data_IF_384540830795
#
_entry.id   IF_384540830795
#
_cell.length_a   1.000
_cell.length_b   1.000
_cell.length_c   1.000
_cell.angle_alpha   90.00
_cell.angle_beta   90.00
_cell.angle_gamma   90.00
#
_symmetry.space_group_name_H-M   'P 1'
#
loop_
_entity.id
_entity.type
_entity.pdbx_description
1 polymer ?
#
# COMPACT_ATOMS: atom_id res chain seq x y z
N UNK A 1 -14.58 -33.34 5.93
CA UNK A 1 -13.74 -32.71 6.79
C UNK A 1 -12.98 -32.19 7.11
N UNK A 2 -12.84 -31.01 6.77
CA UNK A 2 -11.76 -29.26 7.78
C UNK A 2 -13.22 -28.93 8.31
N UNK A 3 -13.08 -28.82 9.58
CA UNK A 3 -14.23 -28.39 10.65
C UNK A 3 -13.15 -28.33 11.89
N UNK A 4 -12.12 -28.12 12.00
CA UNK A 4 -11.18 -28.29 13.15
C UNK A 4 -10.17 -26.70 12.50
N UNK A 5 -10.22 -25.49 13.07
CA UNK A 5 -9.75 -25.02 13.69
C UNK A 5 -9.88 -22.94 13.17
N UNK A 6 -11.35 -22.93 13.40
CA UNK A 6 -11.90 -21.26 13.57
C UNK A 6 -11.80 -20.93 15.12
N UNK A 7 -10.73 -20.64 15.98
CA UNK A 7 -10.98 -20.27 17.08
C UNK A 7 -11.17 -18.57 17.12
N UNK A 8 -12.09 -18.15 16.76
CA UNK A 8 -12.88 -17.25 16.92
C UNK A 8 -14.08 -17.31 16.93
N UNK A 9 -15.02 -16.38 17.76
CA UNK A 9 -16.57 -16.44 18.04
C UNK A 9 -16.74 -15.96 16.54
N UNK A 10 -17.60 -16.96 15.96
CA UNK A 10 -18.26 -16.81 15.42
C UNK A 10 -19.72 -16.77 15.72
N UNK A 11 -20.55 -15.68 15.12
CA UNK A 11 -21.65 -15.19 15.33
C UNK A 11 -22.63 -15.02 14.08
N UNK A 12 -23.71 -16.13 13.43
CA UNK A 12 -24.39 -16.27 13.03
C UNK A 12 -25.61 -15.18 12.69
N UNK A 13 -26.01 -14.38 12.07
CA UNK A 13 -27.30 -13.32 12.70
C UNK A 13 -28.18 -13.74 11.09
N UNK A 14 -29.27 -15.17 11.90
CA UNK A 14 -30.76 -15.43 11.15
C UNK A 14 -31.48 -14.93 11.58
N UNK A 15 -31.80 -13.70 11.46
CA UNK A 15 -33.20 -13.49 11.49
C UNK A 15 -33.98 -12.79 10.45
N UNK A 16 -35.24 -13.50 9.91
CA UNK A 16 -35.71 -12.77 9.22
C UNK A 16 -36.65 -11.07 9.23
N UNK A 17 -36.35 -10.81 10.25
CA UNK A 17 -36.78 -9.46 10.54
C UNK A 17 -35.87 -8.56 10.67
N UNK A 18 -34.77 -8.67 9.63
CA UNK A 18 -33.72 -7.95 9.52
C UNK A 18 -32.96 -7.02 10.61
N UNK A 19 -33.12 -7.48 12.17
CA UNK A 19 -32.59 -6.92 13.34
C UNK A 19 -31.97 -8.08 14.33
N UNK A 20 -30.65 -7.80 14.23
CA UNK A 20 -30.04 -8.81 15.38
C UNK A 20 -30.47 -8.78 16.56
N UNK A 21 -30.35 -9.66 17.70
CA UNK A 21 -30.62 -9.54 19.22
C UNK A 21 -30.18 -8.94 19.80
N UNK A 22 -30.07 -8.14 20.81
CA UNK A 22 -29.08 -7.35 21.80
C UNK A 22 -27.79 -8.23 22.52
N UNK A 23 -27.88 -9.51 22.26
CA UNK A 23 -27.04 -10.18 22.63
C UNK A 23 -25.60 -10.79 22.35
N UNK A 24 -25.61 -10.20 21.06
CA UNK A 24 -24.57 -11.11 20.53
C UNK A 24 -23.23 -10.16 19.55
N UNK A 25 -23.28 -9.17 19.92
CA UNK A 25 -22.16 -8.31 18.87
C UNK A 25 -21.27 -7.19 19.59
N UNK A 26 -20.23 -8.16 20.47
CA UNK A 26 -19.19 -7.42 21.60
C UNK A 26 -18.18 -7.52 20.41
N UNK A 27 -17.97 -6.69 19.70
CA UNK A 27 -16.19 -6.11 19.37
C UNK A 27 -15.41 -6.55 20.28
N UNK A 28 -14.27 -6.55 20.67
CA UNK A 28 -13.67 -6.41 21.16
C UNK A 28 -12.51 -4.87 22.05
N UNK A 29 -12.91 -4.48 22.88
CA UNK A 29 -12.38 -3.12 23.16
C UNK A 29 -10.86 -2.86 22.36
N UNK A 30 -10.09 -4.07 21.76
CA UNK A 30 -8.60 -4.29 21.17
C UNK A 30 -9.19 -4.17 19.28
N UNK A 31 -9.44 -3.13 18.80
CA UNK A 31 -9.35 -2.96 17.05
C UNK A 31 -8.49 -3.33 16.71
N UNK A 32 -7.44 -3.86 16.96
CA UNK A 32 -6.06 -3.86 16.39
C UNK A 32 -6.13 -4.78 15.71
N UNK A 33 -6.79 -6.20 15.71
CA UNK A 33 -6.85 -7.08 15.38
C UNK A 33 -8.60 -7.32 14.62
N UNK A 34 -9.04 -6.05 13.98
CA UNK A 34 -9.89 -5.66 12.94
C UNK A 34 -11.22 -7.17 13.24
N UNK A 35 -11.90 -6.90 12.62
CA UNK A 35 -13.50 -7.71 11.83
C UNK A 35 -13.80 -8.09 10.52
N UNK A 36 -14.25 -9.07 10.48
CA UNK A 36 -14.30 -9.28 8.88
C UNK A 36 -16.30 -9.47 9.24
N UNK A 37 -17.07 -8.87 8.17
CA UNK A 37 -18.51 -9.31 8.03
C UNK A 37 -18.71 -9.59 6.35
N UNK A 38 -19.54 -11.05 6.35
CA UNK A 38 -19.61 -11.63 4.78
C UNK A 38 -21.22 -11.98 5.16
N UNK A 39 -21.16 -11.48 3.92
CA UNK A 39 -22.73 -11.56 4.09
C UNK A 39 -23.20 -11.69 2.09
N UNK A 40 -24.46 -12.43 1.81
CA UNK A 40 -24.83 -12.78 0.24
C UNK A 40 -25.77 -12.12 -0.02
N UNK A 41 -25.65 -10.72 -0.90
CA UNK A 41 -26.59 -10.00 -1.19
C UNK A 41 -27.05 -10.32 -2.54
N UNK A 42 -27.93 -9.83 -3.16
CA UNK A 42 -29.27 -10.05 -4.75
C UNK A 42 -29.02 -8.96 -4.82
N UNK A 43 -28.23 -8.85 -6.11
CA UNK A 43 -27.67 -7.60 -6.71
C UNK A 43 -28.82 -6.98 -7.72
N UNK A 44 -29.89 -5.82 -7.87
CA UNK A 44 -30.70 -5.59 -8.55
C UNK A 44 -30.44 -4.53 -9.11
N UNK A 45 -30.93 -4.91 -10.03
CA UNK A 45 -31.24 -2.99 -10.70
C UNK A 45 -31.55 -1.71 -10.00
N UNK A 46 -30.34 -0.89 -10.35
CA UNK A 46 -30.51 0.06 -9.40
C UNK A 46 -31.14 1.29 -9.86
N UNK A 47 -32.64 1.78 -9.29
CA UNK A 47 -33.02 2.70 -9.72
C UNK A 47 -33.29 3.78 -8.84
N UNK A 48 -32.20 3.82 -7.61
CA UNK A 48 -32.67 4.42 -6.49
C UNK A 48 -31.45 4.32 -5.52
N UNK A 49 -31.30 4.82 -4.63
CA UNK A 49 -30.30 4.30 -3.25
C UNK A 49 -30.79 3.03 -2.74
N UNK A 50 -30.31 2.27 -2.20
CA UNK A 50 -30.85 1.15 -1.53
C UNK A 50 -29.76 0.92 -0.31
N UNK A 51 -29.94 1.00 1.13
CA UNK A 51 -29.24 0.17 2.01
C UNK A 51 -29.60 -1.12 2.21
N UNK A 52 -28.48 -2.11 2.01
CA UNK A 52 -28.02 -3.40 2.35
C UNK A 52 -28.50 -3.70 3.61
N UNK A 53 -26.97 -2.74 4.39
CA UNK A 53 -26.49 -3.25 5.88
C UNK A 53 -26.05 -2.06 6.05
N UNK A 54 -26.98 -1.86 7.98
CA UNK A 54 -26.47 -0.70 8.09
C UNK A 54 -26.39 -0.78 9.78
N UNK A 55 -25.04 -0.54 9.91
CA UNK A 55 -25.03 -0.16 11.49
C UNK A 55 -24.94 1.22 11.97
N UNK A 56 -25.97 1.96 12.39
CA UNK A 56 -26.03 3.31 12.77
C UNK A 56 -24.99 3.76 13.37
N UNK A 57 -24.58 4.99 12.30
CA UNK A 57 -23.01 5.55 13.30
C UNK A 57 -22.01 4.89 12.89
N UNK A 58 -21.73 3.88 11.89
CA UNK A 58 -20.13 2.76 12.36
C UNK A 58 -20.28 2.58 11.08
N UNK A 59 -21.40 1.50 10.12
CA UNK A 59 -21.17 1.22 9.09
C UNK A 59 -22.32 1.28 8.23
N UNK A 60 -22.39 1.78 6.94
CA UNK A 60 -22.98 1.36 5.69
C UNK A 60 -22.98 1.03 4.27
N UNK A 61 -23.86 0.06 4.09
CA UNK A 61 -23.61 -0.53 2.49
C UNK A 61 -24.57 -0.38 1.89
N UNK A 62 -24.63 -0.03 0.57
CA UNK A 62 -25.60 0.70 -0.26
C UNK A 62 -25.45 0.57 -1.99
N UNK A 63 -26.09 0.41 -2.00
CA UNK A 63 -26.01 0.46 -3.68
C UNK A 63 -26.51 1.92 -4.05
N UNK A 64 -26.03 2.47 -5.23
CA UNK A 64 -26.32 4.16 -6.01
C UNK A 64 -26.16 3.85 -7.15
N UNK A 65 -26.81 5.60 -7.51
CA UNK A 65 -26.02 5.62 -8.96
C UNK A 65 -24.93 6.35 -8.67
N UNK A 66 -23.67 6.52 -9.40
CA UNK A 66 -22.49 7.43 -8.92
C UNK A 66 -23.30 8.99 -9.37
N UNK A 67 -22.54 9.83 -8.55
CA UNK A 67 -23.00 11.03 -8.79
C UNK A 67 -21.66 12.07 -8.99
N UNK A 68 -21.25 12.32 -10.29
CA UNK A 68 -19.66 13.13 -11.06
C UNK A 68 -19.86 13.98 -9.84
N UNK A 69 -20.59 14.47 -9.56
CA UNK A 69 -20.33 16.07 -8.62
C UNK A 69 -19.91 15.70 -6.90
N UNK A 70 -20.26 14.44 -6.61
CA UNK A 70 -19.94 13.88 -5.17
C UNK A 70 -18.35 14.10 -4.82
N UNK A 71 -18.10 15.22 -4.62
CA UNK A 71 -16.73 15.12 -3.70
C UNK A 71 -16.36 14.23 -2.67
N UNK A 72 -16.62 13.07 -2.24
CA UNK A 72 -16.46 11.73 -1.65
C UNK A 72 -15.60 10.89 -2.70
N UNK A 73 -16.29 10.98 -4.14
CA UNK A 73 -15.93 10.49 -4.55
C UNK A 73 -14.86 10.56 -6.21
N UNK A 74 -14.64 11.80 -5.85
CA UNK A 74 -13.35 12.50 -6.61
C UNK A 74 -11.72 12.33 -6.08
N UNK A 75 -11.89 11.89 -4.55
CA UNK A 75 -10.72 11.39 -4.21
C UNK A 75 -10.54 9.73 -4.66
N UNK A 76 -11.27 9.03 -5.77
CA UNK A 76 -11.51 8.10 -6.56
C UNK A 76 -10.97 8.26 -8.35
N UNK A 77 -10.14 7.76 -8.56
CA UNK A 77 -9.43 8.34 -10.05
C UNK A 77 -10.12 7.60 -10.62
N UNK A 78 -10.62 6.54 -10.71
CA UNK A 78 -11.62 5.48 -11.76
C UNK A 78 -13.15 5.79 -11.51
N UNK A 79 -13.32 6.54 -10.72
CA UNK A 79 -15.08 7.05 -10.59
C UNK A 79 -15.07 8.37 -11.48
N UNK A 80 -14.10 9.29 -11.59
CA UNK A 80 -14.04 10.42 -12.69
C UNK A 80 -14.41 9.97 -14.26
N UNK A 81 -13.93 9.06 -14.41
CA UNK A 81 -14.45 8.52 -15.56
C UNK A 81 -15.49 7.76 -15.97
N UNK A 82 -16.24 7.26 -15.24
CA UNK A 82 -17.76 6.64 -15.41
C UNK A 82 -18.63 7.76 -15.51
N UNK A 83 -19.49 7.36 -16.37
CA UNK A 83 -21.05 8.61 -16.68
C UNK A 83 -21.28 8.50 -15.40
N UNK A 84 -22.67 9.51 -14.99
CA UNK A 84 -23.13 9.37 -13.82
C UNK A 84 -24.36 8.45 -13.52
N UNK A 85 -24.95 7.78 -14.86
CA UNK A 85 -25.49 6.98 -14.62
C UNK A 85 -25.04 5.34 -14.11
N UNK A 86 -23.66 5.16 -13.82
CA UNK A 86 -22.87 3.61 -13.36
C UNK A 86 -23.83 3.49 -11.83
N UNK A 87 -23.92 2.37 -11.75
CA UNK A 87 -24.31 1.56 -10.62
C UNK A 87 -23.11 1.17 -9.57
N UNK A 88 -22.97 1.66 -8.56
CA UNK A 88 -21.99 1.52 -7.74
C UNK A 88 -22.20 1.17 -6.65
N UNK A 89 -21.79 -0.15 -5.74
CA UNK A 89 -21.60 -1.05 -4.68
C UNK A 89 -20.92 -0.14 -3.55
N UNK A 90 -20.95 0.54 -2.61
CA UNK A 90 -20.20 0.89 -1.86
C UNK A 90 -20.48 0.15 -0.33
N UNK A 91 -19.57 0.70 0.65
CA UNK A 91 -19.62 0.21 1.99
C UNK A 91 -18.54 1.18 2.73
N UNK A 92 -19.20 2.42 3.37
CA UNK A 92 -19.17 3.35 4.15
C UNK A 92 -18.78 2.82 5.96
N UNK A 93 -17.36 2.61 6.67
CA UNK A 93 -16.69 2.89 7.54
C UNK A 93 -16.63 3.90 8.22
N UNK A 94 -17.38 4.62 9.68
CA UNK A 94 -17.03 5.51 10.20
C UNK A 94 -15.88 5.37 11.46
N UNK A 95 -14.66 5.92 10.87
CA UNK A 95 -13.78 5.64 12.00
C UNK A 95 -13.79 7.13 12.98
N UNK A 96 -13.08 6.77 14.16
CA UNK A 96 -13.01 7.97 14.95
C UNK A 96 -11.95 8.19 15.05
N UNK A 97 -11.46 9.73 14.79
CA UNK A 97 -9.95 10.30 14.90
C UNK A 97 -9.29 9.76 15.46
N UNK A 98 -7.95 9.23 15.22
CA UNK A 98 -6.69 9.21 16.42
C UNK A 98 -6.65 9.90 17.59
N UNK A 99 -6.86 11.21 17.21
CA UNK A 99 -6.51 12.22 17.81
C UNK A 99 -7.91 13.53 18.62
N UNK A 100 -9.06 13.25 17.96
CA UNK A 100 -9.65 13.96 18.57
C UNK A 100 -10.72 12.87 18.52
N UNK A 101 -11.22 12.53 19.66
CA UNK A 101 -12.62 11.32 19.82
C UNK A 101 -13.45 11.73 19.68
N UNK A 102 -13.93 13.47 19.30
CA UNK A 102 -15.05 14.10 19.07
C UNK A 102 -15.50 13.95 17.85
N UNK A 103 -14.34 13.32 16.49
CA UNK A 103 -14.30 13.64 15.08
C UNK A 103 -14.68 12.21 14.90
N UNK A 104 -15.48 12.07 13.49
CA UNK A 104 -15.47 10.72 13.08
C UNK A 104 -15.22 11.11 11.63
N UNK A 105 -14.29 10.24 10.54
CA UNK A 105 -14.47 10.35 9.47
C UNK A 105 -14.79 9.28 8.55
N UNK A 106 -15.57 9.14 7.23
CA UNK A 106 -15.83 7.98 6.65
C UNK A 106 -15.02 7.38 5.83
N UNK A 107 -14.86 6.24 5.91
CA UNK A 107 -13.91 5.76 4.82
C UNK A 107 -14.65 4.43 3.96
N UNK A 108 -14.57 5.00 2.94
CA UNK A 108 -15.50 3.96 1.88
C UNK A 108 -14.78 3.43 0.93
N UNK A 109 -15.18 1.85 0.64
CA UNK A 109 -14.55 1.53 -0.09
C UNK A 109 -15.52 0.93 -1.11
N UNK A 110 -15.40 0.36 -2.66
CA UNK A 110 -16.58 0.21 -3.45
C UNK A 110 -16.25 0.14 -5.17
N UNK A 111 -17.06 -0.40 -5.77
CA UNK A 111 -17.00 -0.86 -7.07
C UNK A 111 -17.83 -0.47 -8.04
N UNK A 112 -17.80 0.10 -9.25
CA UNK A 112 -19.02 0.33 -10.12
C UNK A 112 -19.45 -1.21 -10.66
N UNK A 113 -20.65 -1.32 -10.54
CA UNK A 113 -21.19 -2.99 -10.82
C UNK A 113 -20.60 -3.36 -12.42
N UNK A 114 -20.39 -2.72 -13.35
CA UNK A 114 -20.33 -2.88 -14.42
C UNK A 114 -18.80 -3.31 -14.85
N UNK A 115 -17.93 -3.50 -14.00
CA UNK A 115 -16.75 -4.08 -13.74
C UNK A 115 -16.71 -5.67 -13.29
N UNK A 116 -17.40 -5.89 -12.58
CA UNK A 116 -18.23 -7.11 -12.13
C UNK A 116 -18.29 -8.34 -13.00
N UNK A 117 -17.74 -9.39 -13.24
CA UNK A 117 -18.42 -10.69 -14.23
C UNK A 117 -19.77 -10.55 -14.05
N UNK A 118 -20.66 -10.53 -13.58
CA UNK A 118 -21.83 -10.27 -13.33
C UNK A 118 -22.36 -9.35 -12.85
N UNK A 119 -22.82 -8.37 -13.25
CA UNK A 119 -23.64 -6.54 -12.14
C UNK A 119 -24.84 -7.29 -11.53
N UNK A 120 -25.16 -7.80 -11.79
CA UNK A 120 -26.72 -8.27 -11.21
C UNK A 120 -26.64 -9.91 -10.79
N UNK A 121 -27.20 -10.06 -9.47
CA UNK A 121 -27.67 -11.73 -9.31
C UNK A 121 -27.28 -11.94 -7.49
N UNK A 122 -26.97 -12.87 -7.36
CA UNK A 122 -26.45 -13.16 -6.26
C UNK A 122 -24.50 -13.20 -5.71
N UNK A 123 -24.17 -12.38 -5.03
CA UNK A 123 -22.86 -11.93 -4.47
C UNK A 123 -22.13 -12.55 -3.72
N UNK A 124 -21.32 -13.14 -3.15
CA UNK A 124 -20.79 -13.28 -1.76
C UNK A 124 -19.97 -11.80 -1.25
N UNK A 125 -20.09 -11.10 -0.70
CA UNK A 125 -19.49 -9.49 -0.52
C UNK A 125 -18.65 -9.86 1.20
N UNK A 126 -17.82 -9.44 1.37
CA UNK A 126 -16.70 -9.62 2.59
C UNK A 126 -16.10 -8.53 2.35
N UNK A 127 -16.60 -7.21 4.05
CA UNK A 127 -15.80 -6.55 4.07
C UNK A 127 -15.20 -6.80 5.24
N UNK A 128 -14.10 -6.03 5.02
CA UNK A 128 -12.92 -6.42 6.53
C UNK A 128 -12.59 -4.95 6.72
N UNK A 129 -12.31 -4.78 8.25
CA UNK A 129 -11.22 -3.90 8.75
C UNK A 129 -10.62 -4.95 9.39
N UNK A 130 -9.30 -4.80 9.38
CA UNK A 130 -8.02 -5.36 9.40
C UNK A 130 -7.36 -4.72 10.53
N UNK A 131 -7.55 -3.51 11.40
CA UNK A 131 -6.84 -2.68 11.90
C UNK A 131 -6.11 -1.37 11.11
N UNK A 132 -5.90 -1.88 10.32
CA UNK A 132 -4.81 -1.03 9.10
C UNK A 132 -5.45 -0.66 7.89
N UNK A 133 -6.29 -1.33 7.54
CA UNK A 133 -7.34 -1.36 6.13
C UNK A 133 -8.31 -1.64 6.10
N UNK A 134 -9.12 -0.80 5.17
CA UNK A 134 -10.99 -1.13 5.19
C UNK A 134 -10.81 -1.96 4.19
N UNK A 135 -11.21 -2.89 3.32
CA UNK A 135 -11.26 -3.41 2.35
C UNK A 135 -12.83 -4.37 1.45
N UNK A 136 -12.84 -4.10 0.90
CA UNK A 136 -14.22 -5.35 0.05
C UNK A 136 -13.54 -6.46 -0.84
N UNK A 137 -14.13 -7.38 -0.41
CA UNK A 137 -14.44 -8.49 -1.62
C UNK A 137 -15.51 -8.94 -2.28
N UNK A 138 -15.28 -9.10 -3.24
CA UNK A 138 -16.91 -9.60 -3.98
C UNK A 138 -16.56 -11.06 -4.79
N UNK A 139 -17.14 -12.19 -4.48
CA UNK A 139 -16.69 -13.33 -5.06
C UNK A 139 -15.67 -13.75 -4.69
N UNK A 140 -14.96 -14.01 -3.80
CA UNK A 140 -13.17 -14.37 -3.36
C UNK A 140 -12.26 -13.44 -4.11
N UNK A 141 -12.99 -12.03 -5.10
CA UNK A 141 -11.80 -11.11 -5.43
C UNK A 141 -11.44 -10.36 -4.61
N UNK A 142 -10.55 -9.38 -4.26
CA UNK A 142 -9.76 -8.02 -3.44
C UNK A 142 -10.82 -7.33 -4.50
N UNK A 143 -11.86 -5.88 -4.82
CA UNK A 143 -11.78 -4.96 -5.63
C UNK A 143 -11.62 -3.37 -5.21
N UNK A 144 -11.75 -3.48 -3.88
CA UNK A 144 -11.06 -2.00 -3.31
C UNK A 144 -10.74 -2.45 -2.00
N UNK A 145 -9.89 -1.20 -1.31
CA UNK A 145 -9.15 -1.30 -0.24
C UNK A 145 -8.69 0.52 -0.01
N UNK A 146 -8.43 0.74 1.46
CA UNK A 146 -8.44 1.89 1.40
C UNK A 146 -7.45 1.70 2.59
N UNK A 147 -6.31 2.67 3.33
CA UNK A 147 -6.00 2.29 4.43
C UNK A 147 -6.14 3.33 5.75
N UNK A 148 -6.55 2.55 7.10
CA UNK A 148 -7.54 3.29 7.76
C UNK A 148 -6.66 4.36 8.87
N UNK A 149 -7.19 5.15 9.49
CA UNK A 149 -6.67 6.19 10.14
C UNK A 149 -7.70 6.46 11.04
N UNK A 150 -7.43 5.75 12.13
CA UNK A 150 -8.81 5.91 13.28
C UNK A 150 -9.42 4.51 13.48
N UNK A 151 -10.21 4.03 14.21
CA UNK A 151 -10.72 3.03 15.05
C UNK A 151 -12.49 2.75 14.54
N UNK A 152 -13.35 2.45 14.61
CA UNK A 152 -14.58 1.93 14.43
C UNK A 152 -14.70 1.87 15.81
N UNK A 153 -15.96 2.87 15.81
CA UNK A 153 -16.67 2.37 17.98
C UNK A 153 -17.46 1.73 17.87
N UNK A 154 -16.65 0.48 18.60
CA UNK A 154 -16.93 -0.86 18.84
C UNK A 154 -18.42 -0.93 19.84
N UNK A 155 -18.79 0.27 20.88
CA UNK A 155 -19.70 0.53 21.54
C UNK A 155 -20.80 0.45 20.96
N UNK A 156 -20.72 1.52 19.54
CA UNK A 156 -22.16 1.41 18.90
C UNK A 156 -22.40 0.04 17.75
N UNK A 157 -21.75 -1.01 17.52
CA UNK A 157 -21.95 -2.35 16.46
C UNK A 157 -23.15 -2.98 17.61
N UNK A 158 -23.78 -2.30 17.82
CA UNK A 158 -25.06 -3.50 18.74
C UNK A 158 -26.04 -3.48 17.99
N UNK A 159 -26.07 -2.62 16.66
CA UNK A 159 -27.85 -2.19 16.28
C UNK A 159 -27.63 -2.72 14.55
N UNK A 160 -28.03 -3.76 14.29
CA UNK A 160 -27.73 -3.90 12.95
C UNK A 160 -29.45 -3.85 12.33
N UNK A 161 -29.28 -3.39 10.63
CA UNK A 161 -30.37 -3.50 10.23
C UNK A 161 -30.11 -4.20 8.76
N UNK A 162 -30.74 -5.18 7.97
CA UNK A 162 -30.29 -5.60 6.76
C UNK A 162 -31.94 -5.46 6.11
N UNK A 163 -31.35 -4.88 4.77
CA UNK A 163 -32.75 -5.54 4.04
C UNK A 163 -32.41 -7.08 3.08
N UNK A 164 -33.74 -7.38 3.72
CA UNK A 164 -34.14 -8.98 3.10
C UNK A 164 -34.84 -8.80 2.10
N UNK A 165 -35.00 -7.73 1.13
CA UNK A 165 -35.18 -7.60 -0.18
C UNK A 165 -33.70 -8.23 -0.89
N UNK A 166 -32.67 -8.11 -0.15
CA UNK A 166 -31.56 -7.67 -0.75
C UNK A 166 -29.98 -9.44 -0.19
N UNK A 167 -30.55 -8.81 0.80
CA UNK A 167 -29.53 -9.66 2.36
C UNK A 167 -30.18 -10.88 2.64
N UNK A 168 -29.79 -12.01 2.40
CA UNK A 168 -29.99 -13.19 2.93
C UNK A 168 -29.22 -14.08 4.18
N UNK A 169 -28.53 -13.25 4.06
CA UNK A 169 -27.31 -13.88 5.72
C UNK A 169 -26.37 -12.85 5.54
N UNK A 170 -25.61 -12.73 7.15
CA UNK A 170 -24.96 -12.24 7.34
C UNK A 170 -24.12 -12.63 8.42
N UNK A 171 -22.51 -12.81 8.57
CA UNK A 171 -22.32 -13.39 9.48
C UNK A 171 -20.72 -12.17 9.81
N UNK A 172 -20.41 -12.20 11.26
CA UNK A 172 -19.62 -11.40 11.61
C UNK A 172 -18.29 -12.52 12.08
N UNK A 173 -16.69 -11.99 12.36
CA UNK A 173 -15.97 -12.73 12.74
C UNK A 173 -14.95 -11.81 12.99
N UNK A 174 -14.84 -12.29 14.34
CA UNK A 174 -13.47 -11.38 15.10
C UNK A 174 -12.63 -12.53 15.74
N UNK A 175 -11.10 -12.51 15.47
CA UNK A 175 -10.83 -11.28 14.86
C UNK A 175 -10.62 -11.36 13.40
N UNK A 176 -10.45 -10.27 12.01
CA UNK A 176 -10.71 -10.35 10.94
C UNK A 176 -9.94 -11.78 10.48
N UNK A 177 -10.19 -12.13 9.33
CA UNK A 177 -10.13 -13.50 8.42
C UNK A 177 -8.80 -12.70 7.81
N UNK A 178 -7.67 -14.11 7.85
CA UNK A 178 -6.55 -13.41 7.11
C UNK A 178 -7.02 -13.23 5.36
N UNK A 179 -6.44 -12.63 4.70
CA UNK A 179 -7.27 -12.55 3.46
C UNK A 179 -6.40 -13.74 2.68
N UNK A 180 -5.96 -14.37 2.77
CA UNK A 180 -5.37 -15.49 1.99
C UNK A 180 -6.90 -16.76 2.60
N UNK A 181 -7.30 -17.18 3.46
CA UNK A 181 -8.85 -17.57 3.68
C UNK A 181 -9.93 -16.83 3.06
N UNK A 182 -9.69 -15.60 2.55
CA UNK A 182 -10.48 -15.13 1.84
C UNK A 182 -10.85 -15.42 0.27
N UNK A 183 -9.76 -15.06 -0.18
CA UNK A 183 -9.08 -14.76 -1.45
C UNK A 183 -8.09 -15.62 -2.14
N UNK A 184 -8.28 -16.67 -2.89
CA UNK A 184 -7.48 -17.63 -3.74
C UNK A 184 -6.30 -17.05 -3.77
N UNK A 185 -4.80 -17.22 -3.78
CA UNK A 185 -3.76 -17.27 -3.93
C UNK A 185 -3.84 -16.82 -5.03
N UNK A 186 -3.25 -15.47 -5.97
CA UNK A 186 -3.06 -15.30 -7.23
C UNK A 186 -2.67 -16.08 -7.90
N UNK A 187 -3.00 -16.63 -9.13
CA UNK A 187 -2.04 -17.57 -9.56
C UNK A 187 -0.97 -16.77 -10.81
N UNK A 188 -0.53 -17.70 -11.61
CA UNK A 188 0.79 -16.95 -12.41
C UNK A 188 -0.21 -16.26 -13.06
N UNK A 189 0.30 -15.20 -13.53
CA UNK A 189 -0.70 -14.16 -14.98
C UNK A 189 0.15 -14.82 -15.94
N UNK A 190 -0.36 -14.91 -16.96
CA UNK A 190 -0.12 -15.02 -18.30
C UNK A 190 -0.02 -14.23 -19.15
N UNK A 191 0.65 -12.95 -19.48
CA UNK A 191 1.09 -11.76 -20.05
C UNK A 191 0.93 -11.98 -21.51
N UNK A 192 -0.16 -11.82 -22.11
CA UNK A 192 -0.22 -11.76 -23.34
C UNK A 192 -0.47 -10.61 -24.15
N UNK A 193 -0.55 -9.54 -23.15
CA UNK A 193 -0.75 -8.47 -23.27
C UNK A 193 0.31 -7.53 -23.38
N UNK A 194 0.12 -6.09 -24.25
CA UNK A 194 1.43 -5.57 -24.07
C UNK A 194 1.80 -4.54 -22.48
N UNK A 195 0.20 -4.35 -21.83
CA UNK A 195 0.86 -3.90 -20.13
C UNK A 195 0.54 -4.40 -19.69
N UNK A 196 0.61 -4.90 -18.45
CA UNK A 196 0.33 -5.28 -17.09
C UNK A 196 -0.70 -3.88 -16.22
N UNK A 197 -1.60 -4.31 -16.01
CA UNK A 197 -1.95 -3.18 -14.63
C UNK A 197 -2.32 -4.15 -13.46
N UNK A 198 -2.52 -3.46 -12.36
CA UNK A 198 -2.85 -4.39 -10.89
C UNK A 198 -4.23 -4.52 -11.30
N UNK A 199 -4.44 -5.97 -10.62
CA UNK A 199 -5.79 -6.64 -10.62
C UNK A 199 -6.97 -5.90 -9.99
N UNK A 200 -6.84 -4.97 -9.57
CA UNK A 200 -7.66 -4.21 -8.57
C UNK A 200 -8.67 -3.01 -9.06
N UNK A 201 -9.88 -2.67 -8.80
CA UNK A 201 -10.07 -1.62 -8.99
C UNK A 201 -9.76 -0.40 -8.22
N UNK A 202 -8.94 0.69 -9.02
CA UNK A 202 -8.82 2.00 -8.01
C UNK A 202 -7.16 2.04 -7.81
N UNK A 203 -6.57 1.23 -8.27
CA UNK A 203 -5.55 1.10 -8.19
C UNK A 203 -4.30 2.25 -8.86
N UNK A 204 -3.31 2.42 -8.34
CA UNK A 204 -2.01 3.36 -9.34
C UNK A 204 -0.56 2.40 -8.97
N UNK A 205 0.38 2.51 -10.07
CA UNK A 205 1.65 1.82 -10.25
C UNK A 205 2.32 3.23 -9.82
N UNK A 206 3.26 2.92 -9.03
CA UNK A 206 4.36 4.61 -9.06
C UNK A 206 5.53 3.97 -8.58
N UNK A 207 6.53 4.67 -8.79
CA UNK A 207 7.75 4.06 -8.84
C UNK A 207 8.25 2.44 -9.02
N UNK A 208 8.22 2.54 -10.16
CA UNK A 208 8.74 0.70 -10.46
C UNK A 208 10.42 0.59 -10.37
N UNK A 209 10.95 -0.32 -9.90
CA UNK A 209 12.12 -0.49 -9.37
C UNK A 209 12.73 -2.12 -10.28
N UNK A 210 13.51 -2.55 -10.57
CA UNK A 210 13.71 -3.74 -11.05
C UNK A 210 15.16 -4.56 -10.46
N UNK A 211 15.07 -5.75 -10.45
CA UNK A 211 16.41 -6.78 -9.84
C UNK A 211 16.60 -7.71 -10.38
N UNK A 212 17.54 -8.11 -10.86
CA UNK A 212 17.95 -9.14 -11.79
C UNK A 212 18.11 -10.17 -10.38
N UNK A 213 17.91 -11.29 -9.90
CA UNK A 213 18.42 -12.52 -8.58
C UNK A 213 17.83 -13.92 -8.90
N UNK A 214 18.41 -14.52 -8.47
CA UNK A 214 18.52 -16.03 -8.57
C UNK A 214 17.54 -16.55 -9.31
N UNK A 215 18.07 -16.61 -10.97
CA UNK A 215 17.79 -16.77 -11.92
C UNK A 215 16.60 -15.87 -12.80
N UNK A 216 15.89 -14.84 -11.41
CA UNK A 216 14.50 -14.32 -11.83
C UNK A 216 14.81 -12.92 -12.09
N UNK A 217 13.61 -12.20 -12.85
CA UNK A 217 13.69 -10.93 -12.72
C UNK A 217 12.50 -10.47 -12.12
N UNK A 218 12.73 -9.69 -11.19
CA UNK A 218 12.00 -9.03 -9.68
C UNK A 218 11.46 -7.57 -10.06
N UNK A 219 10.24 -7.29 -10.24
CA UNK A 219 9.56 -5.74 -9.93
C UNK A 219 8.70 -5.92 -9.27
N UNK A 220 9.48 -4.55 -8.69
CA UNK A 220 8.76 -3.99 -7.69
C UNK A 220 8.55 -2.74 -7.99
N UNK A 221 6.90 -2.48 -7.71
CA UNK A 221 6.12 -0.88 -7.55
C UNK A 221 5.85 -0.61 -6.49
N UNK A 222 5.53 1.03 -6.10
CA UNK A 222 4.67 1.83 -5.32
C UNK A 222 3.32 1.62 -5.65
N UNK A 223 2.74 0.62 -4.83
CA UNK A 223 1.02 0.34 -4.78
C UNK A 223 0.03 1.72 -3.80
N UNK A 224 -0.05 2.48 -4.96
CA UNK A 224 -0.75 3.69 -4.55
C UNK A 224 -2.02 3.42 -4.93
N UNK A 225 -3.15 3.22 -3.69
CA UNK A 225 -4.64 3.15 -3.79
C UNK A 225 -5.06 4.63 -3.81
N UNK A 226 -6.03 4.47 -5.06
CA UNK A 226 -6.42 5.87 -5.00
C UNK A 226 -5.87 6.98 -4.98
N UNK A 227 -4.70 7.61 -5.76
CA UNK A 227 -4.08 8.34 -6.07
C UNK A 227 -3.83 9.39 -5.11
N UNK A 228 -2.76 8.98 -4.05
CA UNK A 228 -2.16 9.48 -3.21
C UNK A 228 -4.01 9.73 -2.05
N UNK A 229 -4.41 9.71 -2.39
CA UNK A 229 -5.89 9.91 -1.90
C UNK A 229 -6.18 8.60 -0.45
N UNK A 230 -5.39 8.05 0.22
CA UNK A 230 -5.34 7.47 1.26
C UNK A 230 -5.53 8.14 2.61
N UNK A 231 -5.98 7.17 3.31
CA UNK A 231 -6.14 7.89 4.80
C UNK A 231 -6.50 9.15 4.86
N UNK A 232 -7.51 9.89 3.94
CA UNK A 232 -7.83 10.91 3.78
C UNK A 232 -7.28 12.00 3.47
N UNK A 233 -6.31 11.42 2.08
CA UNK A 233 -4.89 12.27 1.61
C UNK A 233 -3.81 12.37 2.46
N UNK A 234 -3.91 11.40 3.51
CA UNK A 234 -2.17 11.39 3.91
C UNK A 234 -1.12 10.14 4.05
N UNK A 235 -1.72 9.38 2.36
CA UNK A 235 -1.01 8.72 1.60
C UNK A 235 -1.27 7.40 2.34
N UNK A 236 -0.57 5.72 1.84
CA UNK A 236 -0.75 4.83 1.73
C UNK A 236 0.14 3.66 0.97
N UNK A 237 1.16 4.32 0.92
CA UNK A 237 1.94 3.65 0.06
C UNK A 237 2.76 2.29 0.25
N UNK A 238 3.13 0.96 -0.36
CA UNK A 238 3.81 0.12 0.22
C UNK A 238 4.42 -0.74 -1.00
N UNK A 239 5.43 -1.19 -1.04
CA UNK A 239 5.83 -1.77 -2.87
C UNK A 239 4.89 -3.68 -2.55
N UNK A 240 4.63 -3.42 -3.75
CA UNK A 240 4.11 -4.43 -4.14
C UNK A 240 5.36 -5.53 -5.06
N UNK A 241 5.53 -6.78 -5.35
CA UNK A 241 6.43 -7.44 -5.70
C UNK A 241 5.89 -8.73 -6.82
N UNK A 242 6.37 -8.54 -8.53
CA UNK A 242 6.01 -9.43 -9.23
C UNK A 242 7.61 -10.01 -9.14
N UNK A 243 7.59 -11.02 -10.37
CA UNK A 243 8.96 -11.56 -10.65
C UNK A 243 8.06 -12.84 -11.62
N UNK A 244 9.58 -13.20 -12.90
CA UNK A 244 9.40 -13.40 -14.06
C UNK A 244 10.42 -14.06 -14.01
N UNK A 245 10.42 -15.41 -15.21
CA UNK A 245 11.95 -16.51 -15.49
C UNK A 245 11.63 -16.26 -16.66
N UNK A 246 10.88 -15.86 -17.66
CA UNK A 246 10.76 -15.97 -19.21
C UNK A 246 10.08 -14.73 -19.80
N UNK A 247 9.38 -13.27 -18.95
CA UNK A 247 8.61 -12.54 -19.19
C UNK A 247 7.42 -12.46 -19.73
N UNK A 248 6.60 -13.50 -19.91
CA UNK A 248 6.07 -13.58 -20.56
C UNK A 248 4.71 -14.02 -19.43
N UNK A 249 5.08 -14.97 -18.08
CA UNK A 249 4.31 -15.22 -17.28
C UNK A 249 4.92 -14.35 -16.06
N UNK A 250 3.83 -14.17 -15.12
CA UNK A 250 4.12 -13.54 -13.60
C UNK A 250 3.72 -13.92 -12.73
N UNK A 251 4.29 -14.05 -11.58
CA UNK A 251 4.07 -14.04 -10.00
C UNK A 251 3.81 -13.05 -9.77
N UNK A 252 2.51 -12.77 -9.09
CA UNK A 252 2.76 -11.90 -8.03
C UNK A 252 2.29 -12.37 -6.61
N UNK A 253 3.41 -11.89 -5.81
CA UNK A 253 3.75 -12.16 -4.28
C UNK A 253 3.30 -11.39 -3.45
N UNK A 254 3.73 -11.25 -2.16
CA UNK A 254 3.13 -10.36 -0.97
C UNK A 254 3.72 -9.35 -1.15
N UNK A 255 3.04 -8.27 -0.46
CA UNK A 255 4.00 -7.41 -0.58
C UNK A 255 5.48 -7.08 -0.01
N UNK A 256 5.92 -6.53 -0.91
CA UNK A 256 7.53 -6.21 -0.45
C UNK A 256 7.79 -5.86 1.06
N UNK A 257 6.49 -5.01 1.45
CA UNK A 257 6.86 -3.74 2.63
C UNK A 257 5.16 -3.33 3.21
N UNK A 258 4.76 -4.41 3.70
CA UNK A 258 3.01 -4.54 3.80
C UNK A 258 2.87 -3.68 5.18
N UNK A 259 1.79 -2.78 5.25
CA UNK A 259 1.58 -1.96 5.78
C UNK A 259 1.42 -2.65 7.62
N UNK A 260 1.68 -2.47 8.49
CA UNK A 260 2.03 -3.25 9.94
C UNK A 260 1.15 -2.04 10.97
N UNK A 261 0.93 -0.83 10.80
CA UNK A 261 0.15 0.43 11.40
C UNK A 261 -0.04 1.57 10.62
N UNK A 262 -1.32 2.14 11.03
CA UNK A 262 -2.15 3.24 10.40
C UNK A 262 -1.30 4.45 10.10
N UNK A 263 0.15 4.53 10.75
CA UNK A 263 0.51 5.65 10.55
C UNK A 263 1.76 5.77 9.85
N UNK A 264 2.26 4.60 9.21
CA UNK A 264 3.01 4.29 8.48
C UNK A 264 2.68 4.73 6.58
N UNK A 265 3.45 4.77 6.02
CA UNK A 265 3.19 5.30 4.18
C UNK A 265 5.07 5.17 4.31
N UNK A 266 5.18 5.04 2.83
CA UNK A 266 6.76 4.34 2.30
C UNK A 266 6.63 5.49 1.24
N UNK A 267 8.27 5.95 1.13
CA UNK A 267 8.50 6.38 0.25
C UNK A 267 9.44 5.50 -1.05
N UNK A 268 9.92 5.58 -2.15
CA UNK A 268 11.02 5.21 -2.95
C UNK A 268 11.75 4.38 -2.50
N UNK A 269 12.56 3.80 -3.00
CA UNK A 269 13.69 3.08 -2.63
C UNK A 269 14.21 1.91 -3.91
N UNK A 270 15.26 0.88 -3.50
CA UNK A 270 15.59 0.34 -4.54
C UNK A 270 16.23 -0.90 -3.76
N UNK A 271 15.55 -1.91 -4.87
CA UNK A 271 16.26 -3.60 -4.33
C UNK A 271 17.75 -3.49 -4.40
N UNK A 272 18.13 -4.79 -3.53
CA UNK A 272 19.53 -4.68 -3.12
C UNK A 272 19.96 -6.10 -2.48
N UNK A 273 21.26 -6.18 -2.92
CA UNK A 273 21.57 -8.05 -2.30
C UNK A 273 22.15 -7.46 -1.00
N UNK A 274 22.01 -8.46 0.50
CA UNK A 274 22.84 -7.52 1.58
C UNK A 274 22.92 -9.24 2.13
N UNK A 275 24.35 -10.16 2.45
CA UNK A 275 24.48 -10.86 2.87
C UNK A 275 23.60 -12.10 2.19
N UNK A 276 23.96 -12.03 0.96
CA UNK A 276 23.24 -13.15 -0.02
C UNK A 276 21.95 -13.03 -0.24
N UNK A 277 21.23 -12.39 0.66
CA UNK A 277 19.97 -12.05 0.41
C UNK A 277 19.14 -10.78 -0.10
N UNK A 278 17.97 -10.80 -1.32
CA UNK A 278 17.08 -9.97 -1.46
C UNK A 278 16.64 -8.88 -0.64
N UNK A 279 16.94 -7.70 -0.73
CA UNK A 279 16.60 -6.77 0.55
C UNK A 279 15.92 -5.39 -1.23
N UNK A 280 14.74 -4.60 -0.16
CA UNK A 280 13.84 -3.44 -0.45
C UNK A 280 14.55 -2.82 0.44
N UNK A 281 15.31 -1.57 0.02
CA UNK A 281 15.26 -0.18 0.48
C UNK A 281 14.24 0.32 0.31
N UNK A 282 13.38 1.68 1.49
CA UNK A 282 12.48 3.00 1.07
C UNK A 282 12.40 3.62 2.14
N UNK A 283 12.13 4.81 2.18
CA UNK A 283 12.14 5.65 2.86
C UNK A 283 10.86 5.53 3.86
N UNK A 284 10.42 5.61 5.17
CA UNK A 284 10.05 5.67 5.63
C UNK A 284 8.97 7.38 6.49
N UNK A 285 7.67 7.37 5.66
CA UNK A 285 7.22 8.68 6.29
C UNK A 285 5.96 8.12 7.28
N UNK A 286 6.05 8.95 8.46
CA UNK A 286 4.69 8.73 9.51
C UNK A 286 3.51 9.80 9.21
N UNK A 287 2.46 9.34 8.95
CA UNK A 287 1.36 9.44 8.79
C UNK A 287 0.95 10.51 10.34
N UNK A 288 0.75 11.98 10.25
CA UNK A 288 0.80 12.73 11.28
C UNK A 288 -0.25 12.35 12.67
N UNK A 289 0.45 11.62 13.44
CA UNK A 289 0.20 10.50 14.56
C UNK A 289 -0.52 11.58 15.05
N UNK A 290 -0.16 12.86 15.69
CA UNK A 290 -0.67 13.74 16.35
C UNK A 290 -1.04 15.54 15.26
N UNK A 291 -1.97 15.91 16.13
CA UNK A 291 -2.52 17.31 15.71
C UNK A 291 -0.65 18.21 14.97
N UNK A 292 -0.99 18.73 13.81
CA UNK A 292 0.18 19.16 13.00
C UNK A 292 1.12 20.19 13.89
N UNK A 293 0.32 20.96 14.41
CA UNK A 293 0.92 22.04 15.48
C UNK A 293 1.34 21.54 16.89
N UNK A 294 1.28 20.20 16.93
CA UNK A 294 1.68 19.89 18.21
C UNK A 294 2.77 18.59 17.77
N UNK A 295 2.82 18.15 16.73
CA UNK A 295 3.67 17.35 16.23
C UNK A 295 5.38 17.44 16.51
N UNK A 296 6.17 17.31 17.16
CA UNK A 296 7.33 17.42 17.19
C UNK A 296 8.60 16.20 16.40
N UNK A 297 9.70 16.31 16.03
CA UNK A 297 10.86 15.18 15.88
C UNK A 297 10.96 14.25 16.90
N UNK A 298 11.30 14.76 18.01
CA UNK A 298 11.26 13.51 19.60
C UNK A 298 10.23 13.04 19.48
N UNK A 299 8.93 13.42 20.06
CA UNK A 299 7.76 12.86 19.87
C UNK A 299 7.56 11.45 18.82
N UNK A 300 7.41 12.06 17.74
CA UNK A 300 7.60 10.94 16.17
C UNK A 300 8.71 9.63 16.85
N UNK A 301 9.95 10.08 17.29
CA UNK A 301 10.75 9.16 17.34
C UNK A 301 10.58 8.22 18.56
N UNK A 302 9.87 8.57 19.89
CA UNK A 302 9.67 8.10 21.18
C UNK A 302 8.32 6.81 20.34
N UNK A 303 7.37 7.44 19.66
CA UNK A 303 6.52 6.66 18.78
C UNK A 303 7.00 5.36 18.12
N UNK A 304 7.85 5.76 17.04
CA UNK A 304 8.73 4.90 16.25
C UNK A 304 9.55 3.61 17.19
N UNK A 305 10.19 4.28 18.36
CA UNK A 305 10.21 3.22 19.39
C UNK A 305 9.50 2.19 19.88
N UNK A 306 8.59 2.90 20.57
CA UNK A 306 7.64 2.22 21.20
C UNK A 306 7.35 1.27 20.31
N UNK A 307 6.94 1.39 18.74
CA UNK A 307 6.84 0.30 18.07
C UNK A 307 7.77 -0.83 17.02
N UNK A 308 9.02 -0.71 18.04
CA UNK A 308 9.80 -1.91 17.55
C UNK A 308 10.90 -1.17 16.68
N UNK A 309 10.55 -0.01 16.52
CA UNK A 309 11.81 1.00 15.29
C UNK A 309 12.99 0.99 15.86
N UNK A 310 14.44 0.97 15.49
CA UNK A 310 15.58 1.17 15.72
C UNK A 310 16.29 2.44 15.01
N UNK A 311 16.87 3.26 15.46
CA UNK A 311 17.96 4.22 14.62
C UNK A 311 19.29 3.98 14.73
N UNK A 312 20.22 4.38 13.69
CA UNK A 312 21.75 4.10 13.83
C UNK A 312 22.12 5.37 14.23
N UNK A 313 21.28 6.19 14.00
CA UNK A 313 21.86 8.22 13.67
C UNK A 313 20.81 8.83 14.83
N UNK A 314 21.55 10.43 14.86
CA UNK A 314 20.91 11.12 15.93
C UNK A 314 19.82 12.23 15.43
N UNK A 315 18.74 11.68 15.43
CA UNK A 315 17.64 12.56 15.24
C UNK A 315 17.63 14.02 15.63
N UNK A 316 18.59 15.03 16.65
CA UNK A 316 18.65 15.86 17.07
C UNK A 316 19.48 16.44 16.11
N UNK A 317 20.48 15.94 15.21
CA UNK A 317 21.13 16.67 13.99
C UNK A 317 20.45 17.19 12.81
N UNK A 318 19.08 16.40 12.96
CA UNK A 318 18.15 16.21 11.69
C UNK A 318 17.34 18.00 11.67
N UNK A 319 18.11 18.79 10.56
CA UNK A 319 17.41 19.68 10.31
C UNK A 319 15.90 19.76 9.42
N UNK A 320 14.73 20.24 9.72
CA UNK A 320 13.64 19.80 8.75
C UNK A 320 12.47 19.30 8.74
N UNK A 321 11.87 19.06 7.48
CA UNK A 321 10.85 18.04 7.96
C UNK A 321 11.17 17.02 7.07
N UNK A 322 12.42 16.13 8.09
CA UNK A 322 12.36 14.81 7.20
C UNK A 322 11.42 13.59 8.27
N UNK A 323 11.00 13.18 6.80
CA UNK A 323 10.32 11.30 7.49
C UNK A 323 11.25 11.00 7.92
N UNK A 324 10.61 9.83 8.78
CA UNK A 324 11.09 9.03 10.49
C UNK A 324 12.49 8.14 9.59
N UNK A 325 13.10 8.48 8.50
CA UNK A 325 14.17 8.27 8.05
C UNK A 325 13.88 6.91 6.61
N UNK A 326 14.99 6.13 6.32
CA UNK A 326 15.33 5.55 5.54
C UNK A 326 15.38 3.83 6.28
N UNK A 327 14.58 2.76 5.97
CA UNK A 327 14.60 1.77 6.21
C UNK A 327 14.57 0.42 5.24
N UNK A 328 14.58 -0.45 5.48
CA UNK A 328 14.54 -2.03 4.83
C UNK A 328 13.57 -3.27 4.82
N UNK A 329 13.50 -3.91 3.98
CA UNK A 329 12.78 -5.28 4.16
C UNK A 329 13.62 -6.37 3.50
N UNK A 330 13.97 -7.52 4.15
CA UNK A 330 14.68 -8.60 3.51
C UNK A 330 13.82 -9.57 3.47
N UNK A 331 14.41 -10.69 2.70
CA UNK A 331 13.73 -11.85 2.20
C UNK A 331 13.65 -12.30 2.80
N UNK A 332 13.09 -13.47 3.57
CA UNK A 332 13.87 -14.44 4.44
C UNK A 332 14.17 -15.66 4.33
N UNK A 333 13.19 -16.26 3.27
CA UNK A 333 14.01 -17.39 2.00
C UNK A 333 14.83 -17.07 0.86
N UNK A 334 15.43 -15.75 1.18
CA UNK A 334 16.55 -14.80 0.33
C UNK A 334 16.14 -14.35 -1.11
N UNK A 335 14.66 -14.92 -1.21
CA UNK A 335 14.64 -14.22 -2.60
C UNK A 335 12.94 -13.46 -2.96
N UNK A 336 11.70 -14.02 -2.21
CA UNK A 336 10.54 -13.56 -1.87
C UNK A 336 9.62 -13.54 -0.85
N UNK A 337 9.87 -13.99 0.03
CA UNK A 337 9.36 -13.74 1.46
C UNK A 337 9.92 -12.43 2.32
N UNK A 338 9.29 -11.38 2.14
CA UNK A 338 10.02 -10.35 2.70
C UNK A 338 9.69 -9.67 4.10
N UNK A 339 10.05 -9.64 4.71
CA UNK A 339 10.02 -8.96 6.12
C UNK A 339 10.33 -7.47 6.79
N UNK A 340 10.07 -6.62 7.12
CA UNK A 340 10.50 -5.42 7.42
C UNK A 340 11.25 -5.43 8.90
N UNK A 341 12.53 -4.97 8.94
CA UNK A 341 13.91 -5.01 9.56
C UNK A 341 12.91 -4.07 10.75
N UNK A 342 12.48 -3.27 10.77
CA UNK A 342 11.90 -1.70 11.61
C UNK A 342 13.98 -1.55 12.02
N UNK A 343 14.24 -1.43 11.01
CA UNK A 343 16.02 -0.49 11.37
C UNK A 343 16.25 0.79 10.13
N UNK A 344 15.90 1.80 11.60
CA UNK A 344 16.56 3.07 10.83
C UNK A 344 17.68 3.51 10.83
N UNK A 345 18.04 3.48 9.45
CA UNK A 345 19.78 3.24 8.88
C UNK A 345 20.70 4.74 8.63
N UNK A 346 20.03 5.31 8.29
CA UNK A 346 19.83 6.62 7.41
C UNK A 346 18.27 8.00 7.48
N UNK A 347 18.81 8.90 7.64
CA UNK A 347 17.92 10.19 7.83
C UNK A 347 17.61 11.08 6.53
N UNK A 348 17.40 9.88 5.30
CA UNK A 348 17.56 10.58 4.44
C UNK A 348 16.00 10.02 3.85
N UNK A 349 15.13 10.83 2.73
CA UNK A 349 14.05 10.12 1.77
C UNK A 349 14.54 9.25 0.41
N UNK A 350 14.14 8.67 -0.36
CA UNK A 350 14.22 7.93 -1.56
C UNK A 350 15.92 6.92 -1.43
N UNK A 351 16.23 6.03 -0.41
CA UNK A 351 17.57 5.69 -1.06
C UNK A 351 17.97 4.88 -1.51
N UNK A 352 18.76 5.35 -2.46
CA UNK A 352 19.10 4.08 -3.30
C UNK A 352 19.81 3.64 -3.14
N UNK A 353 19.90 2.08 -2.59
CA UNK A 353 21.36 0.88 -2.36
C UNK A 353 21.50 0.20 -3.48
N UNK A 354 23.14 0.08 -3.66
CA UNK A 354 23.30 -1.16 -4.92
C UNK A 354 24.40 -1.23 -3.97
N UNK A 355 25.15 -2.53 -4.48
CA UNK A 355 26.35 -2.74 -4.32
C UNK A 355 27.46 -2.61 -5.57
N UNK A 356 28.43 -2.27 -5.70
CA UNK A 356 29.32 -1.85 -6.58
C UNK A 356 30.05 -2.70 -7.11
N UNK A 357 30.38 -3.19 -8.06
CA UNK A 357 31.20 -4.40 -8.81
C UNK A 357 32.56 -4.67 -8.09
N UNK A 358 32.73 -4.10 -7.29
CA UNK A 358 34.10 -4.10 -6.55
C UNK A 358 33.16 -4.72 -5.10
N UNK A 359 31.69 -4.93 -4.72
CA UNK A 359 31.63 -5.35 -3.45
C UNK A 359 31.18 -4.69 -2.45
N UNK A 360 31.39 -3.47 -2.96
CA UNK A 360 31.19 -2.58 -1.70
C UNK A 360 30.01 -1.86 -1.79
N UNK A 361 28.83 -1.74 -0.58
CA UNK A 361 27.64 -1.35 -0.09
C UNK A 361 27.88 0.31 -0.84
N UNK A 362 26.86 0.86 -1.23
CA UNK A 362 26.59 2.31 -1.74
C UNK A 362 25.16 2.74 -1.31
N UNK A 363 25.16 3.79 -1.36
CA UNK A 363 23.81 4.67 -1.35
C UNK A 363 23.79 5.92 -1.49
N UNK A 364 23.11 6.21 -2.61
CA UNK A 364 22.41 7.46 -3.51
C UNK A 364 21.46 7.96 -2.39
N UNK A 365 21.47 8.83 -1.61
CA UNK A 365 20.63 9.71 -0.79
C UNK A 365 20.16 11.06 -1.65
N UNK A 366 18.83 10.70 -1.50
CA UNK A 366 18.10 12.31 -1.71
C UNK A 366 17.19 12.66 -0.24
N UNK A 367 16.99 14.19 -0.37
CA UNK A 367 16.22 14.85 0.84
C UNK A 367 16.97 14.23 2.33
N UNK A 368 16.82 15.41 3.07
CA UNK A 368 17.26 14.71 4.31
C UNK A 368 19.23 15.17 4.29
N UNK A 369 19.65 13.91 5.42
CA UNK A 369 21.43 13.91 4.19
C UNK A 369 21.44 13.10 3.11
N UNK A 370 21.70 14.25 2.42
CA UNK A 370 21.71 13.65 0.80
C UNK A 370 23.24 13.63 0.66
N UNK A 371 23.11 13.20 -0.68
CA UNK A 371 24.67 12.59 -1.37
C UNK A 371 24.94 10.93 -1.80
N UNK A 372 26.41 10.90 -1.85
CA UNK A 372 26.47 9.49 -1.77
C UNK A 372 27.62 9.27 -0.72
N UNK A 373 26.89 7.61 -0.15
CA UNK A 373 27.20 7.34 0.97
C UNK A 373 27.82 5.83 1.01
N UNK A 374 28.52 5.19 1.75
CA UNK A 374 29.16 4.06 1.94
C UNK A 374 29.30 3.94 3.20
N UNK A 375 28.94 2.48 3.09
CA UNK A 375 29.25 1.63 4.57
C UNK A 375 29.25 -0.16 4.37
N UNK A 376 30.19 -0.66 5.38
CA UNK A 376 30.32 -2.27 5.38
C UNK A 376 28.75 -2.95 5.51
N UNK A 377 28.01 -2.14 6.31
CA UNK A 377 26.71 -2.86 6.64
C UNK A 377 25.65 -1.69 6.39
N UNK A 378 24.11 -2.45 5.89
CA UNK A 378 23.09 -1.42 5.58
C UNK A 378 22.46 -0.94 6.85
N UNK A 379 22.50 -1.40 7.61
CA UNK A 379 21.96 -1.24 9.50
C UNK A 379 23.10 0.19 10.43
N UNK A 380 23.96 0.65 9.54
CA UNK A 380 24.87 1.91 9.87
C UNK A 380 26.10 2.20 9.40
N UNK A 381 26.53 2.95 9.86
CA UNK A 381 28.36 3.01 9.70
C UNK A 381 28.02 3.58 8.55
N UNK A 382 27.34 4.59 7.45
CA UNK A 382 27.04 5.22 7.03
C UNK A 382 28.04 6.69 6.36
N UNK A 383 29.41 6.71 5.59
CA UNK A 383 29.89 7.66 5.45
C UNK A 383 30.01 8.34 3.99
N UNK A 384 29.97 9.47 4.10
CA UNK A 384 29.07 10.30 2.95
C UNK A 384 30.79 10.75 2.22
N UNK A 385 30.42 10.50 0.91
CA UNK A 385 31.88 10.39 0.37
C UNK A 385 31.55 11.50 -0.53
N UNK A 386 29.92 12.01 -0.59
CA UNK A 386 30.34 13.40 -1.91
C UNK A 386 28.72 13.94 -1.24
N UNK A 387 28.44 15.20 -0.32
CA UNK A 387 27.38 15.32 0.06
C UNK A 387 26.96 16.02 -1.58
N UNK A 388 27.42 16.75 -2.26
CA UNK A 388 26.76 17.45 -3.46
C UNK A 388 26.29 16.16 -4.59
N UNK A 389 26.79 15.23 -4.94
CA UNK A 389 26.36 14.14 -5.70
C UNK A 389 25.33 13.56 -5.35
N UNK A 390 24.57 12.69 -6.03
CA UNK A 390 23.97 13.38 -7.22
C UNK A 390 23.26 14.56 -6.66
N UNK A 391 23.49 15.80 -7.72
CA UNK A 391 22.41 17.16 -7.54
C UNK A 391 21.03 17.07 -8.55
N UNK A 392 20.24 17.31 -7.59
CA UNK A 392 18.93 17.37 -8.28
C UNK A 392 17.90 16.33 -8.89
N UNK A 393 18.72 14.93 -8.44
CA UNK A 393 18.43 13.52 -8.63
C UNK A 393 17.34 13.07 -7.52
N UNK A 394 16.17 13.16 -7.95
CA UNK A 394 14.78 12.47 -6.85
C UNK A 394 14.88 10.70 -7.48
N UNK A 395 14.60 10.10 -6.87
CA UNK A 395 14.32 8.41 -6.80
C UNK A 395 15.74 7.88 -7.73
N UNK A 396 16.42 8.10 -7.57
CA UNK A 396 17.49 7.99 -8.26
C UNK A 396 18.13 6.55 -8.12
N UNK A 397 18.42 5.89 -9.39
CA UNK A 397 18.63 4.11 -9.47
C UNK A 397 19.85 3.74 -10.26
N UNK A 398 21.30 2.83 -9.62
CA UNK A 398 22.46 2.73 -10.38
C UNK A 398 22.21 1.19 -10.98
N UNK A 399 22.80 1.28 -12.26
CA UNK A 399 22.73 0.33 -12.49
C UNK A 399 24.46 0.13 -13.55
N UNK A 400 25.00 -0.79 -14.02
CA UNK A 400 25.76 -0.80 -15.15
C UNK A 400 25.58 -1.53 -16.06
N UNK A 401 25.93 -1.32 -17.32
CA UNK A 401 25.65 -1.67 -18.94
C UNK A 401 27.14 -1.22 -19.62
N UNK A 402 27.36 -2.49 -19.93
CA UNK A 402 28.64 -3.02 -20.77
C UNK A 402 30.13 -2.09 -19.59
N UNK A 403 30.39 -1.57 -20.40
CA UNK A 403 31.98 -0.82 -20.19
C UNK A 403 31.67 0.81 -18.74
N UNK A 404 30.16 1.18 -19.45
CA UNK A 404 29.54 2.28 -18.37
C UNK A 404 28.75 1.88 -17.00
N UNK A 405 28.56 2.66 -16.04
CA UNK A 405 28.56 3.16 -14.83
C UNK A 405 26.70 4.17 -14.90
N UNK A 406 25.94 3.83 -14.88
CA UNK A 406 24.80 4.90 -15.18
C UNK A 406 24.27 5.15 -13.93
N UNK A 407 23.36 6.49 -14.09
CA UNK A 407 22.80 6.47 -12.71
C UNK A 407 21.48 7.47 -13.40
N UNK A 408 20.27 7.05 -13.36
CA UNK A 408 19.07 7.39 -12.93
C UNK A 408 18.89 8.41 -12.12
N UNK A 409 17.99 9.38 -12.46
CA UNK A 409 17.48 10.47 -11.22
C UNK A 409 16.53 11.46 -11.57
N UNK A 410 15.47 11.85 -10.67
CA UNK A 410 14.45 12.24 -11.18
C UNK A 410 13.80 12.01 -12.70
N UNK A 411 13.12 12.90 -12.93
CA UNK A 411 11.81 12.96 -13.69
C UNK A 411 13.20 12.99 -15.58
N UNK A 412 14.21 13.63 -14.67
CA UNK A 412 14.89 13.96 -16.65
C UNK A 412 16.59 14.10 -16.56
N UNK A 413 17.35 13.07 -15.65
CA UNK A 413 18.69 12.94 -15.14
C UNK A 413 18.90 11.43 -15.46
N UNK A 414 20.30 11.47 -16.42
CA UNK A 414 20.90 10.30 -16.27
C UNK A 414 22.25 10.98 -16.46
N UNK A 415 22.86 10.39 -15.52
CA UNK A 415 24.24 10.36 -15.56
C UNK A 415 25.15 9.35 -15.74
N UNK A 416 25.91 9.34 -16.69
CA UNK A 416 27.16 8.13 -17.18
C UNK A 416 28.56 8.51 -16.73
N UNK A 417 29.56 7.71 -16.34
CA UNK A 417 31.07 7.35 -16.67
C UNK A 417 31.41 5.81 -16.97
N UNK A 418 32.81 5.80 -17.24
CA UNK A 418 33.43 4.55 -17.72
C UNK A 418 33.67 3.78 -16.10
N UNK A 419 33.41 2.87 -16.09
CA UNK A 419 33.26 2.03 -14.48
C UNK A 419 34.70 2.34 -14.52
N UNK A 420 35.73 1.92 -15.05
CA UNK A 420 37.28 2.13 -15.01
C UNK A 420 38.09 4.04 -14.18
N UNK A 421 36.45 4.93 -14.69
CA UNK A 421 36.89 6.06 -14.32
C UNK A 421 36.58 6.25 -12.71
N UNK A 422 37.31 7.69 -11.87
CA UNK A 422 37.47 7.80 -10.31
C UNK A 422 35.72 7.73 -10.38
N UNK A 423 35.23 7.44 -9.05
CA UNK A 423 34.04 7.21 -8.37
C UNK A 423 33.33 8.39 -8.82
N UNK A 424 33.23 9.92 -9.24
CA UNK A 424 32.60 11.24 -9.05
C UNK A 424 33.26 12.00 -10.56
N UNK A 425 33.27 10.76 -11.64
CA UNK A 425 33.75 10.93 -12.75
C UNK A 425 32.38 11.25 -13.81
N UNK A 426 30.74 10.81 -13.28
CA UNK A 426 29.96 10.86 -13.81
C UNK A 426 29.74 12.31 -14.53
N UNK A 427 29.38 11.90 -15.64
CA UNK A 427 28.66 13.48 -16.77
C UNK A 427 27.29 13.42 -16.69
N UNK A 428 26.49 14.23 -16.89
CA UNK A 428 25.28 14.27 -17.59
C UNK A 428 24.97 13.76 -19.27
N UNK A 429 24.54 12.97 -19.19
CA UNK A 429 23.98 12.06 -20.39
C UNK A 429 22.93 13.02 -20.88
N UNK A 430 22.82 13.67 -21.94
CA UNK A 430 21.61 14.33 -23.00
C UNK A 430 20.98 13.35 -23.03
N UNK A 431 19.82 12.83 -22.78
CA UNK A 431 19.01 12.00 -23.57
C UNK A 431 18.10 12.83 -24.48
N UNK A 432 18.19 12.81 -25.28
CA UNK A 432 17.15 13.67 -26.50
C UNK A 432 15.69 12.64 -26.64
N UNK A 433 14.99 12.53 -25.52
CA UNK A 433 12.93 12.13 -25.27
C UNK A 433 12.77 12.90 -26.70
N UNK A 434 13.06 13.88 -26.99
CA UNK A 434 12.16 14.51 -28.03
C UNK A 434 12.18 13.87 -28.98
N UNK A 435 13.46 13.05 -30.00
CA UNK A 435 13.61 12.50 -31.03
C UNK A 435 12.94 10.84 -30.73
N UNK A 436 12.85 10.23 -29.63
CA UNK A 436 11.90 8.92 -29.84
C UNK A 436 9.87 9.19 -29.87
N UNK A 437 9.70 10.15 -29.76
CA UNK A 437 8.07 10.66 -29.53
C UNK A 437 8.26 11.25 -31.04
N UNK A 438 9.28 12.11 -31.84
CA UNK A 438 8.55 12.01 -33.68
C UNK A 438 9.25 10.93 -34.47
N UNK A 439 10.36 9.70 -33.77
CA UNK A 439 10.08 8.83 -34.59
C UNK A 439 9.35 7.56 -34.78
N UNK A 440 7.94 7.87 -33.85
CA UNK A 440 6.91 7.36 -34.01
C UNK A 440 5.83 7.80 -35.03
N UNK A 441 6.28 9.02 -35.29
CA UNK A 441 4.72 9.61 -36.21
C UNK A 441 5.28 9.88 -37.75
N UNK A 442 6.91 8.73 -38.11
CA UNK A 442 7.29 8.99 -39.18
C UNK A 442 6.96 6.85 -39.72
#
# INVERSE_FOLDING_TARGET
EISECLVGSEMCIRDRSGTVPEAGLLLSDDQSKGFTIRFTADIKSVAREQTLLEIPQVLKVYLRKHDPDDRKIQNYPAYKMLDGSVPVLEASLSLQSPWDPKKFQDMTVGIPLAILDRPEGKHDIILQFSGVQWTIYIDGRLYDNDFALGYPLASRMKLWSLNPDYVSEANLYEPAIQPEQIAAPTPQIASNIQYWTPPYHNAWVGDVVTFFHDGRYHVFYLFDRRGHASKFGRGGHYFEHLSTTDFQTWVEHKPATPLEYQWETFGTGTPFLFNGKLCISYGLHTTRIYPKEETTLPMQWTYLEKNGYTGSFNYDTIQGLVPAGSTYSISEDGVTNFKKTHILYHPCENPSIYTDPDGNLKMLANYGARGTWKADSVNGGWKCLDADFPLGGDCTFFFRWGEYDYIIGGFTRLWSKLAKDPEFAYKDVVVCLLYTSDAADE
#
